data_IF_850745631937
#
_entry.id   IF_850745631937
#
_cell.length_a   1.000
_cell.length_b   1.000
_cell.length_c   1.000
_cell.angle_alpha   90.00
_cell.angle_beta   90.00
_cell.angle_gamma   90.00
#
_symmetry.space_group_name_H-M   'P 1'
#
loop_
_entity.id
_entity.type
_entity.pdbx_description
1 polymer ?
#
# COMPACT_ATOMS: atom_id res chain seq x y z
N UNK A 1 12.49 31.50 0.83
CA UNK A 1 11.84 31.06 1.80
C UNK A 1 11.69 30.71 2.94
N UNK A 2 10.42 31.37 3.63
CA UNK A 2 11.15 31.84 5.07
C UNK A 2 10.60 29.96 5.67
N UNK A 3 11.71 30.24 6.86
CA UNK A 3 12.17 28.95 8.03
C UNK A 3 10.35 28.27 8.73
N UNK A 4 9.75 29.46 8.75
CA UNK A 4 8.54 29.38 9.27
C UNK A 4 7.45 28.48 7.81
N UNK A 5 7.36 28.59 6.59
CA UNK A 5 6.96 28.01 5.50
C UNK A 5 7.34 26.39 5.87
N UNK A 6 9.21 26.29 5.81
CA UNK A 6 8.99 24.64 6.02
C UNK A 6 8.93 23.78 6.82
N UNK A 7 9.01 24.81 8.29
CA UNK A 7 7.93 24.11 9.70
C UNK A 7 6.58 23.82 9.44
N UNK A 8 5.73 24.47 9.21
CA UNK A 8 4.46 24.03 8.51
C UNK A 8 4.47 23.07 7.38
N UNK A 9 5.53 22.98 6.33
CA UNK A 9 5.31 21.75 5.55
C UNK A 9 5.68 20.57 6.24
N UNK A 10 6.45 20.46 7.41
CA UNK A 10 7.41 19.33 7.54
C UNK A 10 6.39 18.64 8.50
N UNK A 11 5.79 19.57 9.63
CA UNK A 11 4.45 19.31 9.94
C UNK A 11 3.52 18.59 9.46
N UNK A 12 2.72 19.38 8.24
CA UNK A 12 1.70 18.68 7.82
C UNK A 12 2.57 17.02 7.35
N UNK A 13 3.85 16.98 6.61
CA UNK A 13 4.26 15.90 6.36
C UNK A 13 3.84 14.63 7.58
N UNK A 14 4.52 15.41 8.79
CA UNK A 14 4.06 14.32 9.77
C UNK A 14 2.55 14.50 10.08
N UNK A 15 1.86 14.12 9.88
CA UNK A 15 0.21 14.77 9.64
C UNK A 15 -0.17 13.30 8.67
N UNK A 16 0.56 13.67 7.35
CA UNK A 16 0.20 13.09 5.94
C UNK A 16 0.90 11.19 6.84
N UNK A 17 1.91 11.20 7.39
CA UNK A 17 2.53 10.01 7.78
C UNK A 17 1.78 9.28 8.52
N UNK A 18 1.42 9.81 9.91
CA UNK A 18 0.24 9.19 10.73
C UNK A 18 -0.97 8.68 9.71
N UNK A 19 -1.10 8.93 9.02
CA UNK A 19 -2.74 8.88 8.03
C UNK A 19 -2.37 7.69 7.32
N UNK A 20 -1.35 7.80 6.77
CA UNK A 20 -0.40 6.82 5.69
C UNK A 20 -0.39 5.27 6.94
N UNK A 21 0.16 5.34 7.53
CA UNK A 21 0.28 4.31 8.99
C UNK A 21 -1.17 4.08 9.36
N UNK A 22 -1.84 4.92 9.46
CA UNK A 22 -3.29 4.36 10.37
C UNK A 22 -3.77 3.40 9.26
N UNK A 23 -4.10 3.94 8.06
CA UNK A 23 -4.61 3.31 7.18
C UNK A 23 -3.70 1.94 6.42
N UNK A 24 -2.44 2.22 6.62
CA UNK A 24 -1.53 0.71 6.34
C UNK A 24 -1.75 -0.55 6.94
N UNK A 25 -2.29 0.00 8.50
CA UNK A 25 -2.49 -1.20 9.60
C UNK A 25 -3.79 -1.67 9.22
N UNK A 26 -4.85 -0.77 8.97
CA UNK A 26 -6.10 -1.16 9.16
C UNK A 26 -6.49 -1.88 7.47
N UNK A 27 -5.32 -1.77 6.70
CA UNK A 27 -5.10 -2.52 5.35
C UNK A 27 -4.70 -4.04 5.55
N UNK A 28 -3.49 -4.07 6.25
CA UNK A 28 -3.35 -5.03 6.42
C UNK A 28 -3.92 -6.27 7.18
N UNK A 29 -4.65 -5.53 8.39
CA UNK A 29 -5.49 -6.46 9.36
C UNK A 29 -6.82 -7.26 8.39
N UNK A 30 -7.34 -6.14 7.34
CA UNK A 30 -8.09 -6.47 6.58
C UNK A 30 -7.35 -7.83 5.38
N UNK A 31 -6.72 -7.28 4.85
CA UNK A 31 -5.81 -8.44 4.22
C UNK A 31 -5.11 -9.54 4.50
N UNK A 32 -4.66 -9.27 5.86
CA UNK A 32 -3.67 -10.38 6.46
C UNK A 32 -2.49 -10.39 5.44
N UNK A 33 -1.80 -9.29 5.62
CA UNK A 33 -0.52 -9.15 4.50
C UNK A 33 0.88 -9.56 5.54
N UNK A 34 1.42 -8.89 6.58
CA UNK A 34 1.69 -9.18 7.86
C UNK A 34 2.30 -10.30 7.97
N UNK A 35 1.48 -12.05 7.95
CA UNK A 35 1.58 -13.12 8.03
C UNK A 35 1.57 -14.41 7.28
N UNK A 36 1.91 -14.14 6.12
CA UNK A 36 2.41 -15.29 5.06
C UNK A 36 2.75 -16.56 5.44
N UNK A 37 3.17 -16.74 6.30
CA UNK A 37 3.51 -18.09 7.32
C UNK A 37 2.95 -18.31 7.97
N UNK A 38 1.46 -17.80 8.43
CA UNK A 38 0.47 -18.06 9.52
C UNK A 38 0.29 -19.92 9.27
N UNK A 39 0.59 -20.39 10.60
CA UNK A 39 0.49 -21.98 10.49
C UNK A 39 -1.84 -22.05 9.83
N UNK A 40 -2.52 -20.90 10.34
CA UNK A 40 -3.71 -21.17 9.83
C UNK A 40 -3.87 -21.01 8.36
N UNK A 41 -2.74 -20.85 7.12
CA UNK A 41 -3.23 -21.00 6.11
C UNK A 41 -2.73 -22.39 5.80
N UNK A 42 -1.83 -23.31 6.85
CA UNK A 42 -1.60 -24.98 6.55
C UNK A 42 -2.79 -25.87 7.16
N UNK A 43 -3.76 -25.35 7.42
CA UNK A 43 -5.18 -25.45 7.95
C UNK A 43 -5.39 -26.52 6.96
N UNK A 44 -5.99 -26.02 5.96
CA UNK A 44 -6.37 -27.41 4.90
C UNK A 44 -5.75 -28.88 4.84
N UNK A 45 -4.85 -28.21 5.14
CA UNK A 45 -3.36 -29.61 4.90
C UNK A 45 -3.68 -30.29 6.28
N UNK A 46 -4.07 -30.22 7.38
CA UNK A 46 -4.73 -30.74 8.59
C UNK A 46 -6.27 -31.54 8.79
N UNK A 47 -6.75 -31.23 7.70
CA UNK A 47 -8.26 -31.01 7.31
C UNK A 47 -8.96 -29.92 7.77
N UNK A 48 -8.67 -28.94 8.20
CA UNK A 48 -9.21 -27.46 8.18
C UNK A 48 -9.65 -26.57 7.46
N UNK A 49 -10.87 -26.19 7.14
CA UNK A 49 -11.22 -25.31 6.07
C UNK A 49 -11.26 -23.44 6.76
N UNK A 50 -10.66 -22.69 6.14
CA UNK A 50 -10.90 -21.54 6.39
C UNK A 50 -11.20 -20.50 5.61
N UNK A 51 -11.74 -19.09 6.11
CA UNK A 51 -11.98 -18.30 5.04
C UNK A 51 -11.07 -16.78 5.35
N UNK A 52 -9.75 -17.75 5.52
CA UNK A 52 -8.58 -16.07 5.28
C UNK A 52 -8.40 -15.31 3.83
N UNK A 53 -8.88 -14.42 4.08
CA UNK A 53 -8.25 -13.57 2.75
C UNK A 53 -6.59 -13.42 2.91
N UNK A 54 -5.77 -13.85 2.21
CA UNK A 54 -4.24 -13.31 2.38
C UNK A 54 -3.87 -12.79 1.11
N UNK A 55 -3.64 -11.67 0.97
CA UNK A 55 -3.10 -10.98 -0.08
C UNK A 55 -1.83 -10.94 -0.45
N UNK A 56 -1.05 -11.65 0.34
CA UNK A 56 0.31 -11.39 0.36
C UNK A 56 1.16 -12.15 -0.98
N UNK A 57 1.42 -10.94 -2.17
CA UNK A 57 1.99 -11.37 -2.97
C UNK A 57 3.56 -11.42 -2.90
N UNK A 58 3.82 -10.33 -1.89
CA UNK A 58 5.33 -10.14 -1.24
C UNK A 58 5.03 -9.65 0.31
N UNK A 59 6.04 -9.63 1.18
CA UNK A 59 6.02 -9.06 2.25
C UNK A 59 5.64 -7.49 2.44
N UNK A 60 4.80 -6.83 3.16
CA UNK A 60 4.80 -5.43 3.36
C UNK A 60 5.24 -4.57 2.81
N UNK A 61 6.60 -4.19 3.28
CA UNK A 61 7.82 -3.41 2.94
C UNK A 61 8.06 -3.81 1.30
N UNK A 62 7.70 -4.70 0.68
CA UNK A 62 7.71 -4.65 -0.85
C UNK A 62 6.79 -4.65 -1.86
N UNK A 63 5.44 -4.71 -1.44
CA UNK A 63 4.64 -4.48 -1.95
C UNK A 63 4.12 -3.27 -1.26
N UNK A 64 4.03 -2.23 -0.54
CA UNK A 64 3.69 -1.15 -0.33
C UNK A 64 4.59 -0.38 -1.27
N UNK A 65 6.06 -0.44 -1.10
CA UNK A 65 7.27 -0.25 -1.73
C UNK A 65 6.98 0.05 -3.70
N UNK A 66 6.69 -1.09 -3.66
CA UNK A 66 6.10 -1.19 -5.36
C UNK A 66 5.25 -0.48 -5.61
N UNK A 67 3.81 -0.66 -5.07
CA UNK A 67 2.90 0.03 -5.05
C UNK A 67 2.74 1.52 -4.97
N UNK A 68 3.88 1.73 -4.12
CA UNK A 68 4.13 3.65 -4.10
C UNK A 68 5.44 4.19 -5.17
N UNK A 69 6.04 3.25 -5.85
CA UNK A 69 7.06 3.52 -6.86
C UNK A 69 6.13 3.76 -7.96
N UNK A 70 5.48 2.89 -8.45
CA UNK A 70 3.98 2.54 -9.53
C UNK A 70 3.45 4.42 -9.73
N UNK A 71 2.98 4.41 -8.38
CA UNK A 71 2.00 5.83 -7.90
C UNK A 71 2.84 6.97 -8.43
N UNK A 72 4.02 6.96 -7.37
CA UNK A 72 5.63 7.86 -7.89
C UNK A 72 5.84 8.19 -9.48
N UNK A 73 6.13 7.42 -9.96
CA UNK A 73 6.31 7.24 -11.61
C UNK A 73 5.61 7.72 -12.44
N UNK A 74 3.94 7.18 -11.98
CA UNK A 74 2.81 8.01 -12.59
C UNK A 74 2.96 9.65 -12.70
N UNK A 75 3.16 9.74 -11.01
CA UNK A 75 2.74 11.35 -10.84
C UNK A 75 4.02 11.93 -11.32
N UNK A 76 5.17 11.19 -11.37
CA UNK A 76 6.41 12.00 -12.55
C UNK A 76 6.34 12.16 -13.90
N UNK A 77 5.51 11.44 -14.54
CA UNK A 77 5.45 11.52 -15.82
C UNK A 77 4.20 12.72 -16.17
N UNK A 78 3.20 12.65 -15.15
CA UNK A 78 2.35 13.73 -15.62
C UNK A 78 2.06 15.01 -14.42
N UNK A 79 3.74 14.87 -14.17
CA UNK A 79 3.81 16.23 -13.36
C UNK A 79 4.77 17.08 -14.95
N UNK A 80 5.97 16.09 -15.27
CA UNK A 80 6.64 16.48 -17.10
C UNK A 80 5.12 16.89 -17.79
N UNK A 81 4.94 16.53 -18.52
CA UNK A 81 3.44 16.67 -19.02
C UNK A 81 2.53 18.35 -18.75
N UNK A 82 3.06 18.82 -17.30
CA UNK A 82 2.19 19.88 -16.82
C UNK A 82 0.92 19.65 -16.21
N UNK A 83 0.00 18.69 -15.96
CA UNK A 83 -0.99 18.47 -15.53
C UNK A 83 -1.15 19.68 -14.09
N UNK A 84 -2.41 19.29 -13.51
CA UNK A 84 -2.29 20.25 -12.20
C UNK A 84 -2.21 19.00 -10.69
N UNK A 85 -1.23 19.59 -9.76
CA UNK A 85 -0.48 19.05 -8.47
C UNK A 85 -2.46 17.55 -8.07
N UNK A 86 -3.13 18.46 -7.80
CA UNK A 86 -4.13 17.50 -7.49
C UNK A 86 -4.53 16.74 -8.17
N UNK A 87 -5.13 16.86 -9.27
CA UNK A 87 -5.44 15.71 -10.28
C UNK A 87 -4.02 14.64 -10.30
N UNK A 88 -3.07 15.51 -10.53
CA UNK A 88 -1.85 14.30 -10.72
C UNK A 88 -1.80 13.27 -9.31
N UNK A 89 -1.77 13.53 -8.18
CA UNK A 89 -1.54 12.65 -6.74
C UNK A 89 -2.99 11.77 -6.93
N UNK A 90 -4.30 11.99 -7.36
CA UNK A 90 -5.14 11.49 -7.12
C UNK A 90 -5.10 10.29 -8.31
N UNK A 91 -4.83 10.87 -9.60
CA UNK A 91 -5.06 9.65 -10.48
C UNK A 91 -4.14 8.72 -10.31
N UNK A 92 -2.65 9.35 -9.98
CA UNK A 92 -1.16 8.20 -9.63
C UNK A 92 -1.87 7.00 -8.31
N UNK A 93 -2.31 7.77 -7.68
CA UNK A 93 -2.82 6.60 -6.70
C UNK A 93 -3.72 5.66 -6.79
N UNK A 94 -4.77 6.24 -7.46
CA UNK A 94 -6.40 5.52 -8.29
C UNK A 94 -5.30 4.11 -9.00
N UNK A 95 -4.78 4.61 -9.99
CA UNK A 95 -3.92 4.01 -10.91
C UNK A 95 -3.04 2.74 -10.28
N UNK A 96 -2.21 3.46 -9.28
CA UNK A 96 -1.49 2.00 -8.57
C UNK A 96 -2.37 1.22 -7.70
N UNK A 97 -3.71 1.52 -6.86
CA UNK A 97 -4.82 1.10 -6.26
C UNK A 97 -5.17 -0.20 -6.85
N UNK A 98 -5.19 0.46 -8.06
CA UNK A 98 -6.29 -0.42 -9.24
C UNK A 98 -5.39 -2.36 -9.19
N UNK A 99 -3.93 -1.62 -10.01
CA UNK A 99 -2.96 -2.72 -9.63
C UNK A 99 -2.61 -3.03 -8.52
N UNK A 100 -2.77 -2.86 -7.14
CA UNK A 100 -2.48 -3.63 -5.87
C UNK A 100 -3.86 -4.52 -5.80
N UNK A 101 -5.44 -4.05 -6.38
CA UNK A 101 -6.44 -5.10 -6.45
C UNK A 101 -6.23 -5.80 -7.14
N UNK A 102 -5.85 -6.25 -8.31
CA UNK A 102 -5.42 -7.26 -9.42
C UNK A 102 -4.61 -8.22 -8.63
N UNK A 103 -3.97 -8.23 -8.58
CA UNK A 103 -2.72 -8.74 -8.04
C UNK A 103 -2.78 -9.49 -6.46
N UNK A 104 -3.88 -8.63 -5.62
CA UNK A 104 -4.54 -9.31 -4.11
C UNK A 104 -5.50 -10.31 -4.89
N UNK A 105 -6.64 -9.85 -5.97
CA UNK A 105 -7.34 -11.13 -6.51
C UNK A 105 -6.65 -12.47 -6.51
N UNK A 106 -5.53 -11.81 -7.68
CA UNK A 106 -4.75 -13.26 -8.03
C UNK A 106 -4.00 -14.05 -7.09
N UNK A 107 -2.88 -13.20 -6.14
CA UNK A 107 -2.86 -14.10 -5.07
C UNK A 107 -3.51 -14.76 -4.52
N UNK A 108 -4.80 -14.40 -4.04
CA UNK A 108 -5.46 -15.49 -3.42
C UNK A 108 -5.99 -16.37 -3.50
N UNK A 109 -6.65 -16.08 -5.33
CA UNK A 109 -7.13 -17.46 -5.81
C UNK A 109 -5.74 -18.05 -6.74
N UNK A 110 -4.79 -17.97 -6.32
CA UNK A 110 -3.74 -18.71 -6.95
C UNK A 110 -3.30 -19.66 -5.69
N UNK A 111 -3.90 -19.27 -3.98
CA UNK A 111 -3.25 -19.71 -3.31
C UNK A 111 -4.38 -20.83 -2.71
N UNK A 112 -5.69 -20.59 -3.35
CA UNK A 112 -6.78 -21.32 -2.89
C UNK A 112 -6.69 -22.17 -4.35
N UNK A 113 -6.02 -22.52 -5.45
CA UNK A 113 -6.42 -23.01 -6.28
C UNK A 113 -5.17 -24.22 -5.90
N UNK A 114 -3.91 -23.75 -5.39
CA UNK A 114 -2.99 -24.56 -5.00
C UNK A 114 -3.28 -25.37 -3.87
N UNK A 115 -4.52 -25.73 -3.09
CA UNK A 115 -5.06 -25.94 -1.89
C UNK A 115 -6.00 -26.77 -2.64
N UNK A 116 -6.41 -26.85 -3.53
CA UNK A 116 -7.96 -27.86 -4.02
C UNK A 116 -7.51 -29.23 -3.87
N UNK A 117 -5.90 -29.42 -3.52
CA UNK A 117 -5.93 -31.13 -3.41
C UNK A 117 -6.61 -31.45 -2.17
N UNK A 118 -6.89 -30.57 -0.73
CA UNK A 118 -7.25 -30.52 0.45
C UNK A 118 -8.74 -29.90 0.87
N UNK A 119 -9.51 -30.14 -0.49
CA UNK A 119 -10.98 -29.95 -0.58
C UNK A 119 -11.12 -28.55 -0.32
N UNK A 120 -10.45 -27.36 -0.17
CA UNK A 120 -10.66 -26.36 0.06
C UNK A 120 -11.26 -25.25 -1.55
N UNK A 121 -12.36 -25.06 -0.43
CA UNK A 121 -13.58 -24.57 -1.82
C UNK A 121 -12.66 -22.79 -1.70
N UNK A 122 -13.25 -22.29 -2.83
CA UNK A 122 -12.96 -20.71 -3.13
C UNK A 122 -13.94 -20.36 -2.58
N UNK A 123 -13.99 -19.10 -1.61
CA UNK A 123 -14.72 -18.62 -0.75
C UNK A 123 -15.10 -17.22 -1.58
N UNK A 124 -15.50 -16.87 -2.52
CA UNK A 124 -15.76 -15.86 -3.10
C UNK A 124 -16.89 -14.44 -2.36
N UNK A 125 -17.78 -15.22 -1.21
CA UNK A 125 -18.22 -13.63 -0.09
C UNK A 125 -17.02 -13.17 0.08
N UNK A 126 -15.59 -13.86 0.51
CA UNK A 126 -14.71 -13.13 0.90
C UNK A 126 -14.12 -12.33 0.07
N UNK A 127 -13.67 -12.81 -1.19
CA UNK A 127 -13.77 -11.65 -2.19
C UNK A 127 -14.19 -10.40 -2.45
N UNK A 128 -15.40 -10.41 -2.11
CA UNK A 128 -16.35 -9.51 -2.11
C UNK A 128 -16.35 -8.20 -1.06
N UNK A 129 -15.67 -8.84 0.06
CA UNK A 129 -16.41 -8.29 1.47
C UNK A 129 -14.76 -7.11 1.27
N UNK A 130 -13.58 -8.26 1.33
CA UNK A 130 -12.34 -7.70 2.01
C UNK A 130 -12.04 -6.81 0.66
N UNK A 131 -12.33 -7.07 -1.40
CA UNK A 131 -11.76 -6.07 -1.95
C UNK A 131 -11.64 -4.50 -1.72
N UNK A 132 -13.06 -4.30 -1.81
CA UNK A 132 -13.69 -2.79 -1.69
C UNK A 132 -12.70 -1.91 -0.27
N UNK A 133 -13.02 -2.53 0.81
CA UNK A 133 -12.22 -2.26 1.65
C UNK A 133 -10.90 -1.94 1.77
N UNK A 134 -9.77 -2.84 1.24
CA UNK A 134 -8.58 -3.09 1.37
C UNK A 134 -8.43 -2.18 -0.43
N UNK A 135 -9.19 -1.66 -1.45
CA UNK A 135 -8.96 -0.55 -2.04
C UNK A 135 -8.90 0.64 -1.43
N UNK A 136 -9.69 0.54 -0.92
CA UNK A 136 -10.01 2.12 -0.25
C UNK A 136 -9.12 2.65 0.54
N UNK A 137 -8.49 1.53 1.87
CA UNK A 137 -7.26 1.82 2.50
C UNK A 137 -5.58 2.11 1.53
N UNK A 138 -5.45 1.01 0.93
CA UNK A 138 -4.93 0.93 -0.04
C UNK A 138 -4.74 2.78 -1.06
N UNK A 139 -5.96 2.89 -1.53
CA UNK A 139 -5.75 4.54 -2.24
C UNK A 139 -5.44 5.74 -0.97
N UNK A 140 -5.49 5.38 0.21
CA UNK A 140 -5.10 6.45 0.95
C UNK A 140 -3.91 6.37 1.52
N UNK A 141 -3.51 5.22 1.56
CA UNK A 141 -2.06 4.83 1.97
C UNK A 141 -1.28 5.40 0.59
N UNK A 142 -1.16 5.31 -0.79
CA UNK A 142 -0.79 5.25 -1.59
C UNK A 142 -1.02 6.97 -1.74
N UNK A 143 -1.94 7.75 -1.81
CA UNK A 143 -2.15 9.39 -1.90
C UNK A 143 -1.22 9.74 -0.83
N UNK A 144 -1.36 9.29 0.10
CA UNK A 144 -0.54 10.40 1.54
C UNK A 144 0.97 9.83 1.00
N UNK A 145 1.49 8.69 0.70
CA UNK A 145 3.19 8.64 0.62
C UNK A 145 3.11 9.31 -0.90
N UNK A 146 2.86 9.34 -2.08
CA UNK A 146 2.81 10.32 -3.20
C UNK A 146 2.67 11.61 -2.80
N UNK A 147 1.73 12.13 -2.20
CA UNK A 147 1.83 13.30 -1.61
C UNK A 147 2.75 13.76 -0.66
N UNK A 148 3.36 12.68 0.27
CA UNK A 148 4.16 13.31 0.68
C UNK A 148 5.85 13.49 0.40
N UNK A 149 6.10 12.32 -0.60
CA UNK A 149 6.84 12.22 -1.74
C UNK A 149 6.79 13.74 -2.44
N UNK A 150 6.06 14.10 -2.83
CA UNK A 150 5.35 15.30 -3.55
C UNK A 150 6.13 16.72 -2.71
N UNK A 151 5.99 16.44 -1.49
CA UNK A 151 5.90 18.00 -0.61
C UNK A 151 7.67 17.83 -0.35
N UNK A 152 8.23 16.61 -0.48
CA UNK A 152 9.68 16.72 0.00
C UNK A 152 10.83 16.97 -1.14
N UNK A 153 10.17 16.97 -2.42
CA UNK A 153 11.07 16.96 -3.66
C UNK A 153 10.59 18.36 -4.06
N UNK A 154 9.46 19.17 -4.37
CA UNK A 154 9.03 20.00 -4.76
C UNK A 154 8.93 21.28 -3.93
N UNK A 155 8.33 21.05 -2.83
CA UNK A 155 8.14 22.48 -1.77
C UNK A 155 8.91 22.76 -0.75
N UNK A 156 9.96 21.42 -0.23
CA UNK A 156 10.88 22.22 0.61
C UNK A 156 11.90 22.65 0.41
N UNK A 157 12.43 23.37 0.97
CA UNK A 157 13.78 24.08 1.07
C UNK A 157 14.69 23.89 1.72
N UNK A 158 16.21 23.29 1.46
CA UNK A 158 16.34 22.64 0.54
C UNK A 158 15.60 21.86 0.10
N UNK A 159 15.55 21.36 -1.13
CA UNK A 159 14.85 20.08 -2.26
C UNK A 159 15.66 18.76 -1.67
N UNK A 160 15.02 17.62 -1.27
CA UNK A 160 15.83 16.69 -1.49
C UNK A 160 16.17 16.22 -2.73
N UNK A 161 17.61 16.27 -3.06
CA UNK A 161 18.03 15.59 -4.35
C UNK A 161 17.81 14.02 -4.66
N UNK A 162 16.11 13.69 -5.00
CA UNK A 162 15.77 12.66 -5.37
C UNK A 162 14.74 13.07 -6.59
N UNK A 163 14.83 11.78 -7.05
CA UNK A 163 13.61 11.84 -7.97
C UNK A 163 12.33 11.18 -7.52
N UNK A 164 11.07 11.55 -7.89
CA UNK A 164 9.71 11.61 -7.15
C UNK A 164 9.74 9.82 -6.95
N UNK A 165 9.74 8.81 -7.94
CA UNK A 165 9.86 7.60 -8.26
C UNK A 165 10.50 6.89 -6.95
N UNK A 166 11.58 7.01 -7.07
CA UNK A 166 12.47 7.26 -5.68
C UNK A 166 12.45 7.41 -4.63
N UNK A 167 12.16 8.36 -4.35
CA UNK A 167 11.75 9.19 -2.69
C UNK A 167 10.25 8.58 -2.52
N UNK A 168 9.43 7.76 -3.43
CA UNK A 168 8.03 7.75 -3.16
C UNK A 168 8.20 6.30 -2.73
N UNK A 169 9.47 5.10 -3.48
CA UNK A 169 9.60 4.08 -3.15
C UNK A 169 10.18 3.84 -1.43
N UNK A 170 10.71 4.54 -1.51
CA UNK A 170 11.70 4.60 0.11
C UNK A 170 10.57 4.88 1.25
N UNK A 171 9.64 5.52 0.78
CA UNK A 171 8.81 6.27 1.65
C UNK A 171 7.37 5.11 1.73
N UNK A 172 7.52 4.36 0.34
CA UNK A 172 6.78 3.33 0.56
C UNK A 172 7.34 2.00 1.25
N UNK A 173 8.59 1.56 1.29
CA UNK A 173 9.40 0.40 1.61
C UNK A 173 9.09 1.04 3.02
N UNK A 174 9.48 2.33 3.76
CA UNK A 174 9.69 2.72 5.08
C UNK A 174 8.51 2.54 5.99
N UNK A 175 6.86 2.44 5.29
CA UNK A 175 5.82 2.71 5.65
C UNK A 175 5.67 1.13 6.16
N UNK A 176 5.57 0.46 4.99
CA UNK A 176 5.55 -1.02 5.32
C UNK A 176 6.74 -1.58 6.07
N UNK A 177 7.46 -1.23 6.21
CA UNK A 177 8.59 -2.24 6.89
C UNK A 177 8.08 -1.82 8.47
N UNK A 178 7.75 -0.47 8.53
CA UNK A 178 7.13 -0.01 10.05
C UNK A 178 5.79 -0.70 10.43
N UNK A 179 5.07 -1.36 9.33
CA UNK A 179 3.80 -1.76 9.58
C UNK A 179 4.04 -2.97 9.77
N UNK A 180 5.19 -3.88 9.19
CA UNK A 180 5.65 -5.15 9.94
C UNK A 180 6.26 -5.47 10.85
N UNK A 181 6.85 -4.42 11.06
CA UNK A 181 7.93 -4.54 12.23
C UNK A 181 7.05 -4.88 14.03
N UNK A 182 6.02 -3.33 13.83
CA UNK A 182 4.90 -3.17 14.74
C UNK A 182 4.16 -4.56 15.06
N UNK A 183 3.79 -4.78 13.62
CA UNK A 183 2.40 -6.25 13.49
C UNK A 183 0.88 -5.37 13.80
N UNK A 184 -0.19 -6.48 13.45
CA UNK A 184 -1.34 -6.04 13.40
C UNK A 184 -1.51 -5.46 15.10
N UNK A 185 -1.66 -4.19 15.54
CA UNK A 185 -1.67 -3.34 17.04
C UNK A 185 -3.06 -3.75 16.84
N UNK A 186 -3.66 -5.24 17.55
CA UNK A 186 -5.13 -4.84 18.12
C UNK A 186 -4.78 -5.99 19.21
#
# INVERSE_FOLDING_TARGET
MDILFNLILVALMGLIAVIAGIFEDLESDVASTSNPNSQVQLAPQIGNLHKLFNRAVSGEPLLVGAMATIAGSIAYVMFSLNYPVILVLLLSAFIATIVQVVLSITSYIGRITSQALYNQPLFLDVIFKHIPVIAAHAFIVLFSITTLSYIMIYLLNPAIPLTLPVCSMLMGITLGSIGSAIGDIH
#
